data_IF_487640920657
#
_entry.id   IF_487640920657
#
_cell.length_a   1.000
_cell.length_b   1.000
_cell.length_c   1.000
_cell.angle_alpha   90.00
_cell.angle_beta   90.00
_cell.angle_gamma   90.00
#
_symmetry.space_group_name_H-M   'P 1'
#
loop_
_entity.id
_entity.type
_entity.pdbx_description
1 polymer ?
#
# COMPACT_ATOMS: atom_id res chain seq x y z
N UNK A 1 71.20 -14.52 -39.03
CA UNK A 1 70.68 -16.27 -39.46
C UNK A 1 69.49 -16.10 -40.26
N UNK A 2 69.27 -16.13 -41.14
CA UNK A 2 69.13 -17.37 -42.43
C UNK A 2 68.13 -17.97 -42.32
N UNK A 3 66.68 -18.14 -42.68
CA UNK A 3 66.32 -19.29 -43.76
C UNK A 3 64.95 -18.76 -43.60
N UNK A 4 64.52 -18.53 -44.63
CA UNK A 4 64.10 -19.67 -46.17
C UNK A 4 62.36 -20.56 -45.22
N UNK A 5 61.70 -20.28 -45.95
CA UNK A 5 60.72 -20.11 -46.90
C UNK A 5 60.12 -21.32 -47.29
N UNK A 6 58.80 -21.87 -47.58
CA UNK A 6 58.30 -22.85 -48.42
C UNK A 6 57.14 -22.14 -48.61
N UNK A 7 56.72 -21.67 -50.00
CA UNK A 7 55.74 -21.68 -50.40
C UNK A 7 54.62 -22.99 -50.87
N UNK A 8 53.66 -23.23 -50.46
CA UNK A 8 52.60 -24.58 -50.92
C UNK A 8 51.28 -23.58 -51.64
N UNK A 9 51.23 -24.09 -53.19
CA UNK A 9 50.02 -23.47 -53.50
C UNK A 9 49.37 -25.01 -53.86
N UNK A 10 48.14 -24.84 -52.99
CA UNK A 10 46.92 -25.72 -53.31
C UNK A 10 45.78 -25.24 -53.82
N UNK A 11 45.36 -25.66 -55.10
CA UNK A 11 44.25 -25.61 -55.92
C UNK A 11 43.15 -25.62 -55.05
N UNK A 12 42.44 -24.82 -55.74
CA UNK A 12 40.87 -24.68 -55.13
C UNK A 12 40.11 -25.32 -56.16
N UNK A 13 39.24 -26.32 -55.98
CA UNK A 13 38.30 -27.29 -56.31
C UNK A 13 37.30 -26.58 -56.28
N UNK A 14 36.26 -25.75 -57.16
CA UNK A 14 34.95 -25.28 -56.73
C UNK A 14 34.01 -26.57 -57.10
N UNK A 15 33.49 -26.43 -55.43
CA UNK A 15 31.91 -27.21 -55.69
C UNK A 15 30.88 -26.18 -55.95
N UNK A 16 30.51 -26.07 -56.74
CA UNK A 16 28.96 -25.18 -57.01
C UNK A 16 28.05 -25.91 -56.22
N UNK A 17 27.80 -26.07 -55.22
CA UNK A 17 26.51 -26.37 -54.53
C UNK A 17 25.37 -24.71 -54.31
N UNK A 18 24.36 -25.99 -54.98
CA UNK A 18 22.97 -25.32 -55.07
C UNK A 18 23.06 -24.53 -53.62
N UNK A 19 22.42 -23.23 -53.12
CA UNK A 19 22.29 -22.79 -52.35
C UNK A 19 20.77 -22.39 -52.37
N UNK A 20 20.01 -23.50 -51.69
CA UNK A 20 18.64 -23.54 -51.60
C UNK A 20 18.15 -22.26 -50.84
N UNK A 21 17.44 -21.51 -51.26
CA UNK A 21 16.72 -19.99 -51.06
C UNK A 21 16.08 -20.32 -49.40
N UNK A 22 16.66 -20.23 -48.05
CA UNK A 22 15.93 -20.08 -47.18
C UNK A 22 14.46 -19.36 -46.94
N UNK A 23 13.41 -19.82 -47.01
CA UNK A 23 12.32 -19.48 -46.65
C UNK A 23 12.39 -18.11 -46.00
N UNK A 24 11.52 -17.05 -47.10
CA UNK A 24 11.90 -15.65 -46.35
C UNK A 24 11.10 -15.56 -44.40
N UNK A 25 11.69 -15.29 -43.76
CA UNK A 25 10.80 -15.19 -42.21
C UNK A 25 9.77 -14.32 -42.29
N UNK A 26 8.54 -14.60 -41.82
CA UNK A 26 7.31 -13.78 -41.98
C UNK A 26 7.18 -13.26 -40.70
N UNK A 27 7.16 -11.96 -41.21
CA UNK A 27 7.36 -10.85 -39.70
C UNK A 27 6.04 -11.11 -38.93
N UNK A 28 6.77 -11.89 -37.32
CA UNK A 28 5.98 -11.88 -36.45
C UNK A 28 5.39 -10.54 -36.33
N UNK A 29 3.85 -10.20 -36.45
CA UNK A 29 3.30 -9.50 -35.36
C UNK A 29 3.51 -9.10 -34.16
N UNK A 30 4.06 -8.17 -33.52
CA UNK A 30 4.29 -7.75 -32.52
C UNK A 30 3.02 -8.10 -31.55
N UNK A 31 3.09 -9.02 -30.80
CA UNK A 31 2.08 -9.97 -29.67
C UNK A 31 1.76 -8.60 -28.66
N UNK A 32 0.69 -8.09 -28.74
CA UNK A 32 0.43 -6.66 -27.73
C UNK A 32 0.58 -7.34 -26.62
N UNK A 33 1.10 -6.72 -25.53
CA UNK A 33 1.46 -7.19 -24.47
C UNK A 33 0.11 -7.06 -23.61
N UNK A 34 -0.30 -8.04 -22.58
CA UNK A 34 -1.36 -8.66 -21.78
C UNK A 34 -1.54 -6.55 -21.44
N UNK A 35 -2.66 -5.93 -21.39
CA UNK A 35 -3.08 -5.14 -20.14
C UNK A 35 -2.10 -5.41 -18.98
N UNK A 36 -1.48 -3.99 -17.90
CA UNK A 36 -1.15 -4.39 -16.80
C UNK A 36 -2.03 -4.53 -15.84
N UNK A 37 -2.29 -5.90 -14.91
CA UNK A 37 -3.19 -6.35 -14.21
C UNK A 37 -3.88 -5.23 -13.21
N UNK A 38 -4.70 -5.05 -13.24
CA UNK A 38 -5.68 -4.07 -12.49
C UNK A 38 -5.41 -4.13 -10.97
N UNK A 39 -4.54 -3.29 -10.29
CA UNK A 39 -4.14 -3.11 -9.03
C UNK A 39 -5.07 -3.28 -7.89
N UNK A 40 -4.79 -4.38 -7.00
CA UNK A 40 -6.08 -4.21 -6.01
C UNK A 40 -6.37 -2.72 -5.28
N UNK A 41 -7.59 -2.99 -5.28
CA UNK A 41 -8.11 -1.27 -4.42
C UNK A 41 -9.15 -1.76 -3.25
N UNK A 42 -9.27 -0.57 -2.79
CA UNK A 42 -10.33 -0.90 -1.90
C UNK A 42 -11.24 0.41 -1.89
N UNK A 43 -12.30 0.00 -1.56
CA UNK A 43 -13.63 0.88 -1.31
C UNK A 43 -14.16 0.62 0.17
N UNK A 44 -15.14 2.19 0.39
CA UNK A 44 -15.87 1.92 1.77
C UNK A 44 -16.82 2.88 1.78
N UNK A 45 -17.59 3.53 2.32
CA UNK A 45 -18.88 4.19 2.43
C UNK A 45 -17.91 5.20 3.22
N UNK A 46 -18.56 6.86 2.64
CA UNK A 46 -18.42 7.59 3.33
C UNK A 46 -19.26 8.37 4.21
N UNK A 47 -19.40 8.86 5.13
CA UNK A 47 -20.52 9.33 5.63
C UNK A 47 -20.98 10.82 4.79
N UNK A 48 -21.94 11.29 5.14
CA UNK A 48 -22.63 12.77 4.59
C UNK A 48 -21.76 13.49 4.56
N UNK A 49 -21.77 14.76 3.76
CA UNK A 49 -21.05 15.96 4.04
C UNK A 49 -19.15 15.48 3.34
N UNK A 50 -18.45 14.70 3.83
CA UNK A 50 -17.61 13.97 3.59
C UNK A 50 -16.62 13.70 2.22
N UNK A 51 -15.87 14.37 2.05
CA UNK A 51 -14.88 14.56 0.45
C UNK A 51 -14.00 13.91 0.74
N UNK A 52 -13.46 13.02 -0.47
CA UNK A 52 -11.93 12.30 -0.29
C UNK A 52 -11.14 12.63 -1.49
N UNK A 53 -9.95 12.93 -1.02
CA UNK A 53 -8.80 13.11 -1.70
C UNK A 53 -7.19 12.14 -1.59
N UNK A 54 -6.83 12.53 -2.75
CA UNK A 54 -5.25 11.40 -2.62
C UNK A 54 -4.85 12.43 -1.41
N UNK A 55 -3.53 11.09 -0.52
CA UNK A 55 -2.83 11.87 0.65
C UNK A 55 -1.74 12.94 0.12
N UNK A 56 -1.48 13.69 0.43
CA UNK A 56 -0.59 14.62 -0.11
C UNK A 56 0.92 13.76 0.22
N UNK A 57 1.56 13.73 -0.95
CA UNK A 57 2.97 13.04 -1.00
C UNK A 57 2.81 12.01 -1.72
N UNK A 58 3.37 11.21 -2.42
CA UNK A 58 4.17 10.24 -3.31
C UNK A 58 3.72 8.98 -2.69
N UNK A 59 2.59 9.63 -1.47
CA UNK A 59 1.91 7.83 -0.59
C UNK A 59 1.28 6.99 -1.62
N UNK A 60 2.10 5.58 -2.10
CA UNK A 60 0.74 5.17 -3.07
C UNK A 60 -0.53 4.57 -2.24
N UNK A 61 -1.55 4.80 -2.87
CA UNK A 61 -2.62 3.76 -2.67
C UNK A 61 -3.27 4.53 -1.19
N UNK A 62 -3.06 5.59 -1.24
CA UNK A 62 -3.84 6.57 0.27
C UNK A 62 -4.69 7.66 -0.16
N UNK A 63 -5.51 7.35 0.75
CA UNK A 63 -6.75 8.54 0.33
C UNK A 63 -7.41 8.95 2.01
N UNK A 64 -7.77 10.17 1.84
CA UNK A 64 -8.14 11.27 2.97
C UNK A 64 -9.67 11.71 2.98
N UNK A 65 -10.10 11.67 3.92
CA UNK A 65 -11.56 11.81 4.17
C UNK A 65 -11.38 12.86 4.78
N UNK A 66 -11.91 13.77 4.81
CA UNK A 66 -11.89 15.37 4.71
C UNK A 66 -13.14 16.21 4.89
N UNK A 67 -13.16 17.19 5.78
CA UNK A 67 -14.55 18.14 6.11
C UNK A 67 -14.58 19.34 4.88
N UNK A 68 -14.93 19.80 3.95
CA UNK A 68 -14.56 20.62 3.67
C UNK A 68 -14.99 21.80 4.09
N UNK A 69 -15.69 22.05 5.00
CA UNK A 69 -16.34 22.97 6.17
C UNK A 69 -15.52 23.40 7.28
N UNK A 70 -14.54 22.11 7.60
CA UNK A 70 -13.74 22.71 8.47
C UNK A 70 -12.42 23.53 8.23
N UNK A 71 -12.33 24.35 9.46
CA UNK A 71 -10.71 25.00 9.46
C UNK A 71 -9.60 23.62 9.13
N UNK A 72 -8.87 24.80 8.09
CA UNK A 72 -7.81 23.42 7.27
C UNK A 72 -6.77 22.83 8.22
N UNK A 73 -6.33 23.27 9.70
CA UNK A 73 -5.78 21.99 10.68
C UNK A 73 -6.56 20.74 11.25
N UNK A 74 -8.57 20.96 10.87
CA UNK A 74 -9.27 20.47 11.57
C UNK A 74 -9.56 19.30 10.37
N UNK A 75 -9.27 19.71 9.40
CA UNK A 75 -10.19 19.01 7.97
C UNK A 75 -9.98 17.60 7.66
N UNK A 76 -8.93 17.11 7.80
CA UNK A 76 -8.78 16.16 7.98
C UNK A 76 -8.98 15.00 8.67
N UNK A 77 -10.15 14.56 8.95
CA UNK A 77 -10.98 13.43 9.36
C UNK A 77 -10.17 11.91 9.49
N UNK A 78 -9.97 11.50 8.11
CA UNK A 78 -9.73 9.86 8.44
C UNK A 78 -8.92 9.24 7.40
N UNK A 79 -7.75 9.07 7.66
CA UNK A 79 -6.89 8.55 6.58
C UNK A 79 -6.83 6.91 6.25
N UNK A 80 -6.64 6.61 4.80
CA UNK A 80 -7.14 5.09 4.36
C UNK A 80 -6.06 4.80 3.64
N UNK A 81 -4.75 3.74 3.84
CA UNK A 81 -3.89 3.92 3.18
C UNK A 81 -4.17 2.34 3.08
N UNK A 82 -3.32 1.48 1.86
CA UNK A 82 -2.95 -0.12 1.39
C UNK A 82 -1.96 -0.19 1.43
N UNK A 83 -1.24 -1.50 2.26
CA UNK A 83 -0.37 -2.09 2.21
C UNK A 83 0.04 -3.56 1.96
N UNK A 84 1.23 -3.93 0.89
CA UNK A 84 1.43 -5.18 0.99
C UNK A 84 1.85 -5.83 2.48
N UNK A 85 0.85 -7.04 2.61
CA UNK A 85 1.26 -7.82 3.72
C UNK A 85 0.10 -8.58 4.33
N UNK A 86 0.34 -9.69 4.91
CA UNK A 86 -0.76 -9.95 5.84
C UNK A 86 -0.85 -9.25 7.31
N UNK A 87 -1.86 -9.27 7.74
CA UNK A 87 -2.70 -8.46 8.79
C UNK A 87 -1.65 -8.60 10.21
N UNK A 88 -1.36 -8.91 10.88
CA UNK A 88 -0.20 -9.05 11.97
C UNK A 88 1.13 -7.93 11.41
N UNK A 89 1.58 -8.56 10.22
CA UNK A 89 2.86 -7.65 9.89
C UNK A 89 2.53 -6.63 9.78
N UNK A 90 1.98 -5.52 8.97
CA UNK A 90 0.97 -4.54 8.57
C UNK A 90 0.16 -3.97 10.20
N UNK A 91 -0.19 -4.40 10.73
CA UNK A 91 -0.50 -3.85 12.29
C UNK A 91 0.77 -3.51 12.89
N UNK A 92 1.85 -4.22 13.27
CA UNK A 92 2.65 -3.67 14.03
C UNK A 92 3.81 -2.81 13.05
N UNK A 93 3.73 -2.77 11.88
CA UNK A 93 4.64 -1.96 11.41
C UNK A 93 3.99 -0.63 10.99
N UNK A 94 2.68 -0.22 10.72
CA UNK A 94 1.89 0.62 10.47
C UNK A 94 1.04 1.45 11.19
N UNK A 95 0.49 0.25 12.11
CA UNK A 95 -0.56 0.56 13.06
C UNK A 95 -0.06 0.56 14.73
N UNK A 96 1.30 -0.03 15.07
CA UNK A 96 1.53 0.35 16.09
C UNK A 96 1.28 -0.58 17.20
N UNK A 97 0.75 -1.79 16.38
CA UNK A 97 0.28 -3.24 17.58
C UNK A 97 1.39 -3.90 17.53
N UNK A 98 1.44 -3.95 18.95
CA UNK A 98 2.54 -4.87 19.24
C UNK A 98 2.29 -5.77 20.77
N UNK A 99 2.72 -7.23 20.69
CA UNK A 99 2.58 -7.85 21.46
C UNK A 99 3.45 -7.38 23.34
N UNK A 100 2.89 -7.37 24.22
CA UNK A 100 3.70 -7.19 25.36
C UNK A 100 4.13 -7.75 26.17
N UNK A 101 4.66 -7.88 26.97
CA UNK A 101 5.56 -9.47 28.08
C UNK A 101 4.14 -10.71 28.24
N UNK A 102 3.25 -10.01 28.42
CA UNK A 102 2.17 -11.24 29.01
C UNK A 102 1.41 -11.39 27.72
N UNK A 103 1.91 -11.50 26.28
CA UNK A 103 1.63 -11.65 24.91
C UNK A 103 0.23 -11.07 24.81
N UNK A 104 -0.61 -10.13 25.21
CA UNK A 104 -1.66 -9.21 24.41
C UNK A 104 -1.17 -8.04 24.04
N UNK A 105 -1.60 -8.08 22.84
CA UNK A 105 -1.93 -7.16 21.50
C UNK A 105 -2.07 -5.96 22.25
N UNK A 106 -1.24 -5.15 22.30
CA UNK A 106 -1.42 -3.58 22.79
C UNK A 106 -1.05 -2.29 21.65
N UNK A 107 -1.57 -1.51 21.60
CA UNK A 107 -0.73 -0.43 20.89
C UNK A 107 -0.26 1.15 21.78
N UNK A 108 0.85 1.72 20.85
CA UNK A 108 1.93 2.46 21.51
C UNK A 108 1.19 3.61 21.21
N UNK A 109 0.56 3.68 20.10
CA UNK A 109 -0.31 5.30 19.25
C UNK A 109 -1.18 5.83 19.74
N UNK A 110 -0.74 6.30 21.04
CA UNK A 110 -1.70 6.87 21.81
C UNK A 110 -1.03 7.80 22.87
N UNK A 111 -1.21 9.28 23.32
CA UNK A 111 -0.93 9.90 24.33
C UNK A 111 -0.75 9.22 25.30
N UNK A 112 -1.14 8.72 26.14
CA UNK A 112 -1.36 7.68 27.00
C UNK A 112 -0.38 6.57 27.31
N UNK A 113 -1.20 5.86 28.09
CA UNK A 113 -0.84 4.46 28.60
C UNK A 113 -1.15 3.24 27.15
N UNK A 114 -0.31 2.77 26.38
CA UNK A 114 -0.70 1.68 25.74
C UNK A 114 -2.10 1.00 25.83
N UNK A 115 -3.12 0.99 25.05
CA UNK A 115 -4.03 0.71 25.04
C UNK A 115 -4.64 -0.83 24.51
N UNK A 116 -5.47 -1.81 24.69
CA UNK A 116 -5.40 -3.25 24.14
C UNK A 116 -6.12 -3.07 22.74
N UNK A 117 -5.54 -3.77 22.28
CA UNK A 117 -5.89 -3.64 20.85
C UNK A 117 -7.11 -5.10 20.24
N UNK A 118 -8.27 -4.79 19.83
CA UNK A 118 -9.07 -6.23 19.57
C UNK A 118 -9.36 -6.61 18.50
N UNK A 119 -9.37 -7.69 18.40
CA UNK A 119 -9.76 -8.41 17.15
C UNK A 119 -11.01 -8.05 16.62
N UNK A 120 -11.26 -8.05 15.46
CA UNK A 120 -12.32 -7.84 14.76
C UNK A 120 -12.88 -8.72 13.24
N UNK A 121 -14.08 -8.75 13.04
CA UNK A 121 -14.37 -8.95 11.22
C UNK A 121 -15.21 -8.13 10.75
N UNK A 122 -15.08 -8.07 9.45
CA UNK A 122 -15.54 -7.47 8.81
C UNK A 122 -15.91 -7.64 7.82
N UNK A 123 -16.92 -7.81 6.72
CA UNK A 123 -17.16 -8.73 5.32
C UNK A 123 -16.57 -9.88 4.81
N UNK A 124 -16.30 -11.09 6.15
CA UNK A 124 -15.55 -12.23 6.40
C UNK A 124 -13.87 -11.66 6.17
N UNK A 125 -13.60 -10.82 6.49
CA UNK A 125 -12.45 -10.15 7.09
C UNK A 125 -11.89 -9.75 8.38
N UNK A 126 -10.94 -10.58 8.81
CA UNK A 126 -9.85 -10.09 9.59
C UNK A 126 -10.04 -8.99 9.79
N UNK A 127 -9.84 -8.04 11.31
CA UNK A 127 -9.13 -6.83 11.52
C UNK A 127 -8.67 -6.84 13.03
N UNK A 128 -7.75 -5.47 12.98
CA UNK A 128 -7.57 -5.96 14.61
C UNK A 128 -7.58 -3.68 14.48
N UNK A 129 -8.34 -3.51 15.63
CA UNK A 129 -8.69 -1.77 16.04
C UNK A 129 -8.40 -2.01 17.67
N UNK A 130 -7.83 -0.55 17.84
CA UNK A 130 -7.76 0.29 18.79
C UNK A 130 -8.25 1.49 19.00
N UNK A 131 -9.09 2.00 19.74
CA UNK A 131 -9.39 3.54 20.35
C UNK A 131 -8.21 4.20 21.36
N UNK A 132 -7.41 5.36 20.68
CA UNK A 132 -7.06 5.67 21.89
C UNK A 132 -6.82 7.35 22.13
N UNK A 133 -6.51 8.13 22.76
CA UNK A 133 -6.46 9.10 23.05
C UNK A 133 -5.47 9.82 22.05
N UNK A 134 -5.65 10.66 21.25
CA UNK A 134 -5.11 11.66 20.25
C UNK A 134 -4.91 12.66 20.30
N UNK A 135 -3.14 13.65 20.53
CA UNK A 135 -3.59 14.51 20.60
C UNK A 135 -2.53 15.46 19.50
N UNK A 136 -1.88 16.35 19.82
CA UNK A 136 -1.05 17.45 18.83
C UNK A 136 -0.41 17.50 20.00
N UNK A 137 1.19 17.42 19.24
CA UNK A 137 2.62 17.74 19.83
C UNK A 137 3.18 18.37 18.79
N UNK A 138 3.66 19.51 19.49
CA UNK A 138 4.68 20.33 18.93
C UNK A 138 5.80 20.68 19.54
N UNK A 139 7.24 19.65 19.20
CA UNK A 139 8.07 20.01 20.15
C UNK A 139 9.11 21.01 19.93
N UNK A 140 8.77 21.87 19.53
CA UNK A 140 9.40 23.28 19.03
C UNK A 140 9.12 24.22 20.06
N UNK A 141 7.73 24.07 20.67
CA UNK A 141 7.47 24.96 21.47
C UNK A 141 6.55 24.22 23.00
N UNK A 142 7.06 23.13 22.49
CA UNK A 142 6.81 21.85 24.23
C UNK A 142 4.59 22.30 24.57
N UNK A 143 4.12 22.39 23.19
CA UNK A 143 2.60 22.52 23.20
C UNK A 143 2.19 21.32 23.18
N UNK A 144 1.22 21.18 24.06
CA UNK A 144 0.54 19.65 23.79
C UNK A 144 -1.04 19.89 24.08
N UNK A 145 -1.71 19.11 23.23
CA UNK A 145 -3.09 19.48 23.33
C UNK A 145 -4.22 18.10 22.99
N UNK A 146 -4.58 17.31 23.82
CA UNK A 146 -5.17 16.34 23.81
C UNK A 146 -6.56 16.70 22.46
N UNK A 147 -6.63 15.92 21.34
CA UNK A 147 -7.80 15.98 20.53
C UNK A 147 -8.70 14.96 20.44
N UNK A 148 -8.98 14.45 21.20
CA UNK A 148 -10.34 13.59 21.48
C UNK A 148 -9.73 12.11 21.30
N UNK A 149 -10.54 11.52 20.76
CA UNK A 149 -10.70 9.95 20.65
C UNK A 149 -10.12 9.60 19.20
N UNK A 150 -9.18 8.40 18.72
CA UNK A 150 -8.95 8.09 17.37
C UNK A 150 -8.86 6.73 17.10
N UNK A 151 -9.32 5.89 15.89
CA UNK A 151 -9.38 5.24 15.95
C UNK A 151 -8.30 4.23 15.00
N UNK A 152 -7.05 3.58 15.49
CA UNK A 152 -6.27 2.77 14.56
C UNK A 152 -7.20 1.29 14.00
N UNK A 153 -7.58 1.51 13.05
CA UNK A 153 -7.86 -0.20 12.28
C UNK A 153 -6.84 -0.47 11.33
N UNK A 154 -6.85 -2.20 10.95
CA UNK A 154 -6.35 -2.49 10.12
C UNK A 154 -7.15 -3.90 9.45
N UNK A 155 -7.83 -3.90 8.50
CA UNK A 155 -8.31 -5.03 7.72
C UNK A 155 -7.42 -5.83 7.05
N UNK A 156 -7.35 -7.19 6.57
CA UNK A 156 -6.79 -7.76 5.67
C UNK A 156 -7.32 -8.76 4.91
N UNK A 157 -7.08 -9.25 3.99
CA UNK A 157 -7.46 -10.00 2.60
C UNK A 157 -6.39 -11.31 3.23
N UNK A 158 -5.53 -10.96 3.44
CA UNK A 158 -4.36 -11.98 3.97
C UNK A 158 -3.07 -11.84 2.91
N UNK A 159 -2.97 -11.46 1.67
CA UNK A 159 -2.42 -10.52 1.24
C UNK A 159 -1.69 -9.53 1.13
N UNK A 160 -3.20 -8.28 1.27
CA UNK A 160 -2.94 -7.34 1.60
C UNK A 160 -3.77 -6.72 2.88
N UNK A 161 -3.16 -5.80 3.27
CA UNK A 161 -3.99 -4.58 4.41
C UNK A 161 -3.97 -3.39 4.61
N UNK A 162 -5.18 -2.89 5.17
CA UNK A 162 -5.52 -1.23 5.15
C UNK A 162 -5.64 -0.66 6.24
N UNK A 163 -5.00 0.07 6.05
CA UNK A 163 -4.68 0.82 7.63
C UNK A 163 -5.57 1.87 7.60
N UNK A 164 -6.29 2.15 8.61
CA UNK A 164 -7.46 3.48 8.76
C UNK A 164 -7.28 3.90 9.94
N UNK A 165 -6.80 4.58 9.93
CA UNK A 165 -6.29 6.41 10.87
C UNK A 165 -7.44 7.30 10.99
N UNK A 166 -8.03 7.55 12.37
CA UNK A 166 -8.91 8.68 12.23
C UNK A 166 -7.78 10.48 13.05
N UNK A 167 -8.51 11.62 12.71
CA UNK A 167 -8.24 12.56 13.65
C UNK A 167 -8.59 12.17 14.82
N UNK A 168 -8.33 13.19 15.94
CA UNK A 168 -9.41 13.27 17.10
C UNK A 168 -10.40 14.37 16.77
N UNK A 169 -10.19 15.11 15.63
CA UNK A 169 -11.25 16.34 15.51
C UNK A 169 -12.39 16.24 14.71
N UNK A 170 -13.58 17.03 15.59
CA UNK A 170 -14.48 16.75 14.56
C UNK A 170 -15.64 15.16 14.84
N UNK A 171 -15.89 14.87 13.58
CA UNK A 171 -16.38 13.58 14.11
C UNK A 171 -15.34 12.53 13.09
N UNK A 172 -13.92 12.68 12.75
CA UNK A 172 -13.57 11.79 12.84
C UNK A 172 -13.42 10.22 13.08
N UNK A 173 -13.84 9.96 14.58
CA UNK A 173 -13.64 8.59 15.07
C UNK A 173 -14.95 7.94 14.45
N UNK A 174 -16.32 8.81 13.99
CA UNK A 174 -17.41 8.01 13.44
C UNK A 174 -16.97 7.61 12.29
N UNK A 175 -16.62 8.59 11.69
CA UNK A 175 -16.18 8.27 10.26
C UNK A 175 -15.39 7.16 9.92
N UNK A 176 -14.02 7.20 10.90
CA UNK A 176 -13.26 6.01 10.56
C UNK A 176 -14.50 4.89 10.88
N UNK A 177 -14.96 4.64 12.04
CA UNK A 177 -15.87 3.41 12.74
C UNK A 177 -16.34 3.28 11.32
N UNK A 178 -17.49 4.56 10.45
CA UNK A 178 -18.06 4.01 9.14
C UNK A 178 -17.09 3.70 8.05
N UNK A 179 -16.21 4.36 8.00
CA UNK A 179 -14.99 3.79 6.61
C UNK A 179 -14.64 1.99 6.87
N UNK A 180 -14.77 1.87 8.28
CA UNK A 180 -13.88 -0.07 8.75
C UNK A 180 -15.11 -0.57 8.41
N UNK A 181 -16.53 -0.12 8.95
CA UNK A 181 -17.96 -1.52 9.32
C UNK A 181 -18.15 -1.85 7.10
N UNK A 182 -17.44 -0.65 6.55
CA UNK A 182 -18.04 -0.89 4.80
C UNK A 182 -16.98 -1.08 3.92
N UNK A 183 -16.07 -1.04 4.61
CA UNK A 183 -14.32 -1.95 3.77
C UNK A 183 -14.63 -3.12 2.89
N UNK A 184 -14.24 -2.68 1.46
CA UNK A 184 -14.45 -3.74 0.92
C UNK A 184 -12.94 -4.01 -0.38
N UNK A 185 -12.03 -4.98 -0.02
CA UNK A 185 -11.06 -5.34 -0.94
C UNK A 185 -11.93 -5.29 -2.75
N UNK A 186 -11.16 -4.94 -3.64
CA UNK A 186 -11.52 -4.68 -4.69
C UNK A 186 -10.95 -4.99 -5.76
N UNK A 187 -10.56 -6.48 -7.01
CA UNK A 187 -10.21 -6.27 -7.88
C UNK A 187 -10.82 -5.37 -9.02
N UNK A 188 -10.09 -4.56 -9.90
CA UNK A 188 -10.45 -3.91 -11.02
C UNK A 188 -10.40 -4.72 -11.91
#
# INVERSE_FOLDING_TARGET
MKSLGVVAVLAALGIAGCQEAAPAAVPETPRASPPPAAEPGVAFDRAAGLQTRPCEEETPRCTVLFDPAAEEFMRDLVRVQMFAGPLETVAAAEAGFERNAEGRLMTTYGRFEPVAVEAFEVNGKPGLRAIVTCGISDPETGFHAAAGECLWAVVSDGTQSVVISSSGFGNGLDAAEAAVASIRFTTD
#
